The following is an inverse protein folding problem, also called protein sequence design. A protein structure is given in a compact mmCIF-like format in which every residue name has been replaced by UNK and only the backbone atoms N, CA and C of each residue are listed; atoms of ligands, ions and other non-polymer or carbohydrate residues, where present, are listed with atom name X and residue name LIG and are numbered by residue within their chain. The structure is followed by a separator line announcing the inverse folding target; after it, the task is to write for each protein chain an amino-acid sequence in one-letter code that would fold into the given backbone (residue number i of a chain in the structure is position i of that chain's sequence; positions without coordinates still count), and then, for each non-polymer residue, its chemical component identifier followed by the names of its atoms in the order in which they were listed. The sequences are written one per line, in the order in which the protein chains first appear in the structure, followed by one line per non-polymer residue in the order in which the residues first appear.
data_IF_143261006049
#
_entry.id   IF_143261006049
#
_cell.length_a   1.000
_cell.length_b   1.000
_cell.length_c   1.000
_cell.angle_alpha   90.00
_cell.angle_beta   90.00
_cell.angle_gamma   90.00
#
_symmetry.space_group_name_H-M   'P 1'
#
loop_
_entity.id
_entity.type
_entity.pdbx_description
1 polymer ?
#
# COMPACT_ATOMS: atom_id res chain seq x y z
N UNK A 1 15.25 -17.42 -15.39
CA UNK A 1 14.05 -18.19 -14.83
C UNK A 1 12.96 -16.79 -14.78
N UNK A 2 12.04 -16.97 -15.54
CA UNK A 2 11.13 -16.02 -15.39
C UNK A 2 10.29 -16.40 -14.02
N UNK A 3 10.20 -15.79 -12.88
CA UNK A 3 9.21 -15.96 -11.71
C UNK A 3 8.04 -15.73 -12.29
N UNK A 4 6.96 -16.77 -11.96
CA UNK A 4 5.35 -16.60 -12.60
C UNK A 4 5.07 -15.10 -12.08
N UNK A 5 4.93 -14.08 -12.22
CA UNK A 5 4.36 -13.01 -10.93
C UNK A 5 2.92 -13.23 -11.19
N UNK A 6 2.44 -13.37 -9.78
CA UNK A 6 1.24 -13.40 -9.43
C UNK A 6 0.58 -12.23 -10.06
N UNK A 7 -0.60 -12.26 -10.16
CA UNK A 7 -2.11 -11.42 -10.59
C UNK A 7 -1.22 -10.09 -9.84
N UNK A 8 -1.30 -10.18 -8.54
CA UNK A 8 -0.87 -8.95 -8.10
C UNK A 8 0.43 -8.22 -8.34
N UNK A 9 1.61 -8.87 -8.45
CA UNK A 9 2.95 -8.09 -9.22
C UNK A 9 2.73 -8.13 -10.54
N UNK A 10 1.40 -8.74 -11.47
CA UNK A 10 1.33 -8.10 -13.02
C UNK A 10 1.07 -6.84 -12.83
N UNK A 11 0.15 -6.98 -11.64
CA UNK A 11 -0.79 -5.23 -11.62
C UNK A 11 0.38 -4.41 -10.95
N UNK A 12 1.45 -4.26 -10.05
CA UNK A 12 2.42 -3.58 -9.78
C UNK A 12 2.77 -2.97 -10.96
N UNK A 13 3.08 -4.19 -11.67
CA UNK A 13 4.11 -3.66 -12.77
C UNK A 13 3.76 -2.68 -13.55
N UNK A 14 2.58 -3.30 -14.16
CA UNK A 14 1.55 -2.34 -15.05
C UNK A 14 1.40 -1.17 -14.85
N UNK A 15 1.03 -0.37 -13.50
CA UNK A 15 0.59 0.63 -13.14
C UNK A 15 2.01 0.86 -12.80
N UNK A 16 3.17 0.60 -12.17
CA UNK A 16 4.08 1.51 -11.81
C UNK A 16 4.76 1.86 -12.98
N UNK A 17 4.82 0.69 -14.31
CA UNK A 17 5.61 1.08 -15.07
C UNK A 17 5.27 2.43 -15.92
N UNK A 18 4.50 3.27 -15.88
CA UNK A 18 3.52 4.20 -16.36
C UNK A 18 3.75 5.11 -15.23
N UNK A 19 3.31 4.97 -13.80
CA UNK A 19 3.33 5.95 -12.50
C UNK A 19 4.23 6.37 -12.60
N UNK A 20 5.77 5.67 -12.23
CA UNK A 20 7.47 6.20 -11.58
C UNK A 20 7.56 7.12 -12.38
N UNK A 21 7.65 7.24 -13.81
CA UNK A 21 7.58 8.78 -14.85
C UNK A 21 7.34 9.69 -14.49
N UNK A 22 6.09 9.77 -13.64
CA UNK A 22 5.30 11.24 -13.29
C UNK A 22 5.94 11.58 -11.82
N UNK A 23 6.35 11.17 -10.67
CA UNK A 23 7.14 10.95 -9.76
C UNK A 23 8.63 11.24 -10.18
N UNK A 24 8.95 12.53 -9.49
CA UNK A 24 10.17 13.23 -9.53
C UNK A 24 11.40 12.37 -9.21
N UNK A 25 10.97 11.99 -7.78
CA UNK A 25 11.43 11.24 -6.55
C UNK A 25 11.82 9.27 -6.33
N UNK A 26 10.27 9.20 -7.12
CA UNK A 26 10.45 7.77 -7.42
C UNK A 26 10.60 7.13 -6.39
N UNK A 27 10.25 7.65 -5.13
CA UNK A 27 9.56 6.87 -3.82
C UNK A 27 8.36 7.09 -3.31
N UNK A 28 8.19 5.39 -3.64
CA UNK A 28 6.78 5.08 -3.55
C UNK A 28 6.38 4.33 -2.10
N UNK A 29 5.63 4.44 -1.01
CA UNK A 29 5.10 4.27 0.37
C UNK A 29 4.49 3.09 -0.38
N UNK A 30 5.03 1.65 0.24
CA UNK A 30 4.17 0.62 0.09
C UNK A 30 3.95 -0.10 0.89
N UNK A 31 2.98 -0.28 1.33
CA UNK A 31 1.67 -1.27 2.60
C UNK A 31 0.81 -2.54 2.32
N UNK A 32 1.52 -3.33 3.03
CA UNK A 32 0.25 -4.52 3.19
C UNK A 32 -1.28 -3.81 4.10
N UNK A 33 -1.80 -4.33 3.98
CA UNK A 33 -3.13 -4.04 4.63
C UNK A 33 -3.63 -5.57 5.35
N UNK A 34 -4.62 -5.08 6.33
CA UNK A 34 -4.91 -6.48 6.95
C UNK A 34 -4.30 -6.89 8.13
N UNK A 35 -5.00 -7.55 9.24
CA UNK A 35 -4.39 -8.04 10.59
C UNK A 35 -2.99 -8.56 10.09
N UNK A 36 -1.75 -8.43 10.69
CA UNK A 36 -1.03 -8.77 10.80
C UNK A 36 -0.27 -8.82 12.56
N UNK A 37 0.04 -10.08 13.20
CA UNK A 37 0.21 -10.37 14.54
C UNK A 37 1.78 -9.43 14.03
N UNK A 38 1.85 -9.05 15.15
CA UNK A 38 3.29 -8.35 15.25
C UNK A 38 3.83 -8.93 16.64
N UNK A 39 5.35 -9.78 16.20
CA UNK A 39 6.24 -10.39 17.59
C UNK A 39 5.54 -9.82 18.70
N UNK A 40 5.03 -8.62 18.72
CA UNK A 40 4.98 -8.20 20.30
C UNK A 40 3.33 -8.56 20.85
N UNK A 41 2.66 -9.17 20.05
CA UNK A 41 0.55 -9.78 19.65
C UNK A 41 0.24 -8.01 19.89
N UNK A 42 0.82 -6.94 19.41
CA UNK A 42 -0.23 -6.33 18.58
C UNK A 42 -0.70 -6.12 17.51
N UNK A 43 -1.67 -6.39 17.09
CA UNK A 43 -2.85 -6.46 15.79
C UNK A 43 -2.10 -5.45 15.26
N UNK A 44 -1.83 -5.01 13.70
CA UNK A 44 -1.71 -3.91 12.92
C UNK A 44 -2.60 -4.16 11.64
N UNK A 45 -3.32 -3.11 11.20
CA UNK A 45 -3.85 -3.28 9.96
C UNK A 45 -3.46 -2.29 8.83
N UNK A 46 -1.94 -2.68 9.03
CA UNK A 46 -1.41 -1.26 8.21
C UNK A 46 0.51 -1.96 8.36
N UNK A 47 1.36 -2.41 7.52
CA UNK A 47 2.45 -2.86 7.78
C UNK A 47 3.43 -2.24 6.52
N UNK A 48 4.49 -1.91 6.83
CA UNK A 48 5.25 -1.23 5.58
C UNK A 48 5.93 -2.48 4.93
N UNK A 49 5.56 -2.75 3.57
CA UNK A 49 6.18 -3.71 2.78
C UNK A 49 8.02 -3.79 2.60
N UNK A 50 8.30 -2.69 3.14
CA UNK A 50 9.76 -2.89 2.87
C UNK A 50 10.44 -3.62 4.06
N UNK A 51 9.04 -3.88 5.42
CA UNK A 51 9.99 -4.49 6.38
C UNK A 51 10.67 -3.23 7.56
N UNK A 52 10.85 -2.32 7.19
CA UNK A 52 11.79 -1.02 7.77
C UNK A 52 10.38 -0.31 8.51
N UNK A 53 9.72 -0.36 9.50
CA UNK A 53 8.90 0.58 10.15
C UNK A 53 9.69 2.15 10.13
N UNK A 54 10.63 2.30 9.82
CA UNK A 54 11.42 3.92 9.93
C UNK A 54 11.42 4.05 8.45
N UNK A 55 11.34 3.36 7.70
CA UNK A 55 11.83 3.72 5.96
C UNK A 55 10.08 2.72 5.34
N UNK A 56 9.70 3.36 5.06
CA UNK A 56 8.31 2.66 4.81
C UNK A 56 8.49 2.97 2.74
N UNK A 57 9.28 3.57 2.15
CA UNK A 57 9.69 4.09 0.87
C UNK A 57 10.31 3.08 0.15
N UNK A 58 9.68 2.41 -0.94
CA UNK A 58 10.32 1.79 -1.93
C UNK A 58 10.59 2.66 -2.85
N UNK A 59 11.93 2.09 -3.68
CA UNK A 59 12.98 3.13 -4.81
C UNK A 59 12.35 2.64 -5.89
N UNK A 60 11.73 3.22 -6.97
CA UNK A 60 10.79 2.92 -7.97
C UNK A 60 10.01 1.54 -8.37
N UNK A 61 9.81 1.21 -9.55
CA UNK A 61 8.67 -0.04 -9.52
C UNK A 61 9.51 -1.28 -9.03
N UNK A 62 10.72 -1.32 -9.23
CA UNK A 62 11.82 -2.39 -8.67
C UNK A 62 11.92 -2.76 -7.38
N UNK A 63 12.04 -1.19 -6.56
CA UNK A 63 11.66 -1.68 -5.01
C UNK A 63 10.41 -1.84 -4.47
N UNK A 64 9.35 -1.18 -4.86
CA UNK A 64 7.78 -2.07 -4.93
C UNK A 64 7.88 -3.48 -4.95
N UNK A 65 8.15 -3.90 -6.10
CA UNK A 65 7.96 -5.57 -6.47
C UNK A 65 8.68 -6.07 -5.76
N UNK A 66 10.51 -6.14 -5.07
CA UNK A 66 11.07 -7.07 -4.66
C UNK A 66 10.73 -6.34 -3.39
N UNK A 67 10.17 -5.94 -2.61
CA UNK A 67 9.90 -5.58 -1.49
C UNK A 67 7.83 -6.24 -1.07
N UNK A 68 7.47 -6.69 -2.31
CA UNK A 68 6.16 -7.49 -1.91
C UNK A 68 6.59 -8.44 -2.39
N UNK A 69 7.52 -9.16 -2.89
CA UNK A 69 7.89 -10.51 -2.82
C UNK A 69 8.46 -11.26 -1.69
N UNK A 70 8.90 -9.95 -0.99
CA UNK A 70 9.64 -10.03 0.47
C UNK A 70 8.75 -10.34 1.48
N UNK A 71 7.45 -9.36 1.25
CA UNK A 71 6.68 -9.69 2.24
C UNK A 71 5.75 -11.05 2.04
N UNK A 72 5.63 -11.75 1.10
CA UNK A 72 5.08 -12.96 1.12
C UNK A 72 5.41 -14.18 1.89
N UNK A 73 6.82 -14.19 2.22
CA UNK A 73 7.28 -15.27 3.02
C UNK A 73 6.96 -14.91 4.62
N UNK A 74 6.32 -13.73 4.90
CA UNK A 74 6.15 -13.08 6.54
C UNK A 74 5.18 -12.88 6.99
N UNK A 75 3.88 -13.58 6.04
CA UNK A 75 2.79 -13.23 6.79
C UNK A 75 1.74 -14.07 6.70
N UNK A 76 1.09 -14.44 7.72
CA UNK A 76 0.31 -14.82 8.14
C UNK A 76 -1.06 -14.07 8.43
N UNK A 77 -1.87 -13.58 7.04
CA UNK A 77 -3.12 -12.82 7.10
C UNK A 77 -4.29 -13.39 7.57
N UNK A 78 -4.18 -12.82 9.17
CA UNK A 78 -5.85 -13.15 9.82
C UNK A 78 -6.65 -12.22 10.00
N UNK A 79 -7.94 -11.55 9.65
CA UNK A 79 -8.32 -11.08 10.01
C UNK A 79 -9.13 -9.82 8.97
N UNK A 80 -10.06 -8.79 9.38
CA UNK A 80 -10.94 -7.76 8.81
C UNK A 80 -10.60 -7.26 7.76
N UNK A 81 -10.79 -7.43 6.20
CA UNK A 81 -10.35 -6.16 5.29
C UNK A 81 -10.80 -5.05 5.11
N UNK A 82 -9.92 -4.00 6.10
CA UNK A 82 -10.60 -2.87 5.91
C UNK A 82 -9.80 -1.52 5.04
N UNK A 83 -10.65 -1.02 4.45
CA UNK A 83 -9.68 -0.06 3.46
C UNK A 83 -9.90 1.44 4.27
N UNK A 84 -11.01 1.73 4.91
CA UNK A 84 -11.11 3.31 5.40
C UNK A 84 -9.77 3.83 6.28
N UNK A 85 -9.10 3.14 6.56
CA UNK A 85 -7.84 3.41 7.33
C UNK A 85 -6.81 3.98 6.51
N UNK A 86 -6.59 2.86 5.33
CA UNK A 86 -5.05 3.43 4.55
C UNK A 86 -5.91 4.83 3.21
N UNK A 87 -7.20 4.57 2.90
CA UNK A 87 -8.18 5.88 2.72
C UNK A 87 -7.57 7.40 3.28
N UNK A 88 -7.97 7.65 4.42
CA UNK A 88 -7.77 8.94 5.53
C UNK A 88 -6.07 8.69 5.74
N UNK A 89 -5.27 7.91 6.24
CA UNK A 89 -4.07 8.06 5.96
C UNK A 89 -3.34 8.74 5.17
N UNK A 90 -3.32 8.12 3.56
CA UNK A 90 -2.72 8.66 2.36
C UNK A 90 -3.42 9.92 2.23
N UNK A 91 -5.19 10.83 2.74
CA UNK A 91 -5.15 12.23 2.31
C UNK A 91 -4.78 13.02 3.25
N UNK A 92 -4.74 12.39 4.84
CA UNK A 92 -3.75 13.24 5.79
C UNK A 92 -2.54 13.70 5.51
N UNK A 93 -1.83 12.64 4.92
CA UNK A 93 -0.36 12.91 4.14
C UNK A 93 -0.38 13.69 2.81
N UNK A 94 -1.18 13.74 2.35
CA UNK A 94 -1.42 14.69 1.57
C UNK A 94 -1.69 16.43 1.72
N UNK A 95 -2.80 16.13 2.52
CA UNK A 95 -2.76 17.61 3.66
C UNK A 95 -1.68 18.13 4.34
N UNK A 96 -1.25 17.04 4.90
CA UNK A 96 0.09 17.64 5.39
C UNK A 96 1.14 18.33 4.35
N UNK A 97 1.21 17.38 3.69
CA UNK A 97 2.52 18.28 2.21
C UNK A 97 2.46 19.47 1.84
N UNK A 98 3.81 19.70 2.18
CA UNK A 98 3.92 21.61 2.07
C UNK A 98 3.86 22.06 0.77
N UNK A 99 4.45 20.72 0.33
CA UNK A 99 4.37 20.55 -1.67
C UNK A 99 2.61 20.67 -2.52
N UNK A 100 2.08 21.82 -2.61
CA UNK A 100 0.76 22.21 -3.23
C UNK A 100 0.93 21.32 -4.62
N UNK A 101 1.76 21.00 -5.30
CA UNK A 101 1.82 20.60 -6.89
C UNK A 101 1.49 19.47 -6.69
N UNK A 102 1.88 18.05 -5.57
CA UNK A 102 1.57 17.21 -5.75
C UNK A 102 0.14 16.35 -5.60
N UNK A 103 -0.24 15.52 -6.29
CA UNK A 103 -1.08 14.66 -6.49
C UNK A 103 -0.69 13.26 -6.39
N UNK A 104 -1.39 12.58 -5.34
CA UNK A 104 -1.79 11.59 -4.88
C UNK A 104 -2.50 10.68 -5.62
N UNK A 105 -1.58 9.23 -5.85
CA UNK A 105 -2.92 8.41 -6.29
C UNK A 105 -2.37 7.11 -5.73
N UNK A 106 -3.79 6.46 -5.10
CA UNK A 106 -3.52 5.45 -4.18
C UNK A 106 -3.90 4.58 -4.90
N UNK A 107 -2.52 3.17 -4.81
CA UNK A 107 -3.55 2.12 -5.63
C UNK A 107 -3.93 1.08 -4.46
N UNK A 108 -4.92 0.40 -4.20
CA UNK A 108 -5.47 -0.82 -3.50
C UNK A 108 -5.36 -2.16 -4.35
N UNK A 109 -4.91 -2.99 -3.67
CA UNK A 109 -5.03 -4.23 -4.65
C UNK A 109 -5.17 -5.17 -3.91
N UNK A 110 -6.41 -5.94 -4.17
CA UNK A 110 -7.41 -7.37 -2.99
C UNK A 110 -8.08 -8.11 -4.10
N UNK A 111 -8.09 -9.42 -3.13
CA UNK A 111 -8.38 -10.23 -3.93
C UNK A 111 -10.02 -10.65 -4.18
N UNK A 112 -11.06 -9.34 -2.79
CA UNK A 112 -12.57 -9.51 -2.36
C UNK A 112 -12.62 -8.57 -1.18
N UNK A 113 -13.90 -8.63 -0.39
CA UNK A 113 -14.91 -8.43 0.25
C UNK A 113 -14.19 -6.91 0.90
N UNK A 114 -14.59 -6.04 1.48
CA UNK A 114 -14.26 -5.14 2.15
C UNK A 114 -14.70 -5.20 2.89
N UNK A 115 -14.59 -5.53 4.55
CA UNK A 115 -15.09 -6.27 5.60
C UNK A 115 -16.06 -4.44 6.09
N UNK A 116 -15.36 -2.81 5.51
CA UNK A 116 -15.91 -1.81 6.60
C UNK A 116 -16.39 -1.11 5.50
N UNK A 117 -17.30 -1.61 4.29
CA UNK A 117 -17.41 -0.91 3.26
C UNK A 117 -18.22 0.71 3.44
N UNK A 118 -19.20 0.35 4.87
CA UNK A 118 -20.06 1.83 5.36
C UNK A 118 -18.79 2.98 5.48
N UNK A 119 -17.39 2.61 5.95
CA UNK A 119 -17.00 3.32 6.40
C UNK A 119 -15.46 3.77 5.69
N UNK A 120 -15.33 2.59 4.36
CA UNK A 120 -14.63 2.64 3.13
C UNK A 120 -15.67 4.03 2.54
N UNK A 121 -16.58 3.62 2.45
CA UNK A 121 -17.59 4.89 1.53
C UNK A 121 -17.33 5.94 1.94
N UNK A 122 -17.75 6.67 3.23
CA UNK A 122 -17.61 7.95 3.63
C UNK A 122 -16.09 8.22 3.47
N UNK A 123 -15.16 7.61 3.67
CA UNK A 123 -13.77 7.96 4.04
C UNK A 123 -13.05 8.50 2.14
N UNK A 124 -14.29 7.67 0.91
CA UNK A 124 -13.86 7.91 -0.31
C UNK A 124 -14.59 9.26 -0.49
N UNK A 125 -15.83 10.07 0.12
CA UNK A 125 -16.39 11.20 0.12
C UNK A 125 -15.68 12.57 1.35
N UNK A 126 -15.14 11.89 2.00
CA UNK A 126 -14.48 12.63 3.05
C UNK A 126 -13.34 13.38 2.34
N UNK A 127 -12.36 12.45 1.46
CA UNK A 127 -11.16 13.00 0.72
C UNK A 127 -11.24 13.04 -0.65
N UNK A 128 -12.37 13.27 -1.52
CA UNK A 128 -12.73 13.98 -3.10
C UNK A 128 -12.95 15.89 -2.71
#
# INVERSE_FOLDING_TARGET
MAQSCNEYGVAIQAVMEILQEYDSDQLFPAYGFGSRLSSGGKLSNKYPLSGDTNNYFCKGMAGVLEAYRRSFEAVHISGPVCFSPIIRDVSDTAKRSKDTENYYVLLILTNGSVDDWIETKKAVIEVS
#
